data_IF_667417050406
#
_entry.id   IF_667417050406
#
_cell.length_a   1.000
_cell.length_b   1.000
_cell.length_c   1.000
_cell.angle_alpha   90.00
_cell.angle_beta   90.00
_cell.angle_gamma   90.00
#
_symmetry.space_group_name_H-M   'P 1'
#
loop_
_entity.id
_entity.type
_entity.pdbx_description
1 polymer ?
#
# COMPACT_ATOMS: atom_id res chain seq x y z
N UNK A 1 24.19 -13.01 15.81
CA UNK A 1 23.04 -12.06 15.16
C UNK A 1 23.32 -12.52 13.86
N UNK A 2 21.66 -12.92 13.82
CA UNK A 2 21.21 -12.40 12.55
C UNK A 2 21.15 -11.35 11.96
N UNK A 3 21.40 -11.25 10.47
CA UNK A 3 20.86 -10.05 9.42
C UNK A 3 20.05 -9.87 9.89
N UNK A 4 18.67 -9.87 10.24
CA UNK A 4 17.54 -9.56 10.73
C UNK A 4 17.35 -8.47 11.83
N UNK A 5 18.14 -9.67 12.95
CA UNK A 5 18.41 -8.80 14.20
C UNK A 5 19.22 -7.60 14.12
N UNK A 6 20.46 -7.73 13.56
CA UNK A 6 21.16 -6.40 13.15
C UNK A 6 20.61 -4.99 12.82
N UNK A 7 19.71 -5.55 11.23
CA UNK A 7 18.65 -4.63 10.75
C UNK A 7 17.66 -3.93 11.25
N UNK A 8 17.47 -5.17 12.27
CA UNK A 8 16.47 -4.56 13.52
C UNK A 8 17.07 -3.60 14.92
N UNK A 9 18.18 -3.88 15.52
CA UNK A 9 18.83 -3.00 16.20
C UNK A 9 19.34 -1.85 15.68
N UNK A 10 19.52 -1.57 14.28
CA UNK A 10 19.76 -0.20 13.79
C UNK A 10 18.19 0.79 13.61
N UNK A 11 17.01 0.23 13.82
CA UNK A 11 15.86 0.50 13.88
C UNK A 11 14.90 0.78 15.06
N UNK A 12 15.40 0.02 16.02
CA UNK A 12 15.15 -0.03 17.26
C UNK A 12 14.55 1.35 18.03
N UNK A 13 15.52 2.23 17.85
CA UNK A 13 15.05 3.93 18.26
C UNK A 13 14.09 3.99 17.97
N UNK A 14 13.07 3.96 17.01
CA UNK A 14 11.49 4.00 16.68
C UNK A 14 10.75 3.78 17.69
N UNK A 15 10.97 3.31 18.92
CA UNK A 15 10.28 2.51 19.47
C UNK A 15 9.63 3.39 20.68
N UNK A 16 10.96 4.63 20.59
CA UNK A 16 10.88 5.47 21.75
C UNK A 16 10.38 4.57 23.10
N UNK A 17 11.44 4.20 23.85
CA UNK A 17 10.86 3.37 25.23
C UNK A 17 11.48 3.94 26.03
N UNK A 18 11.78 5.40 26.23
CA UNK A 18 11.67 5.71 27.28
C UNK A 18 10.63 7.45 27.46
N UNK A 19 9.86 7.28 26.02
CA UNK A 19 8.94 8.31 26.01
C UNK A 19 7.55 7.89 26.64
N UNK A 20 7.13 7.98 28.12
CA UNK A 20 6.04 7.60 28.73
C UNK A 20 4.48 7.78 27.61
N UNK A 21 4.39 9.25 26.92
CA UNK A 21 3.45 9.74 26.44
C UNK A 21 3.05 8.39 25.23
N UNK A 22 4.57 8.48 24.20
CA UNK A 22 4.16 7.46 23.01
C UNK A 22 4.40 6.11 23.71
N UNK A 23 4.93 5.39 25.00
CA UNK A 23 4.34 3.64 25.36
C UNK A 23 2.70 4.11 25.74
N UNK A 24 2.19 4.66 25.84
CA UNK A 24 0.63 5.04 26.23
C UNK A 24 0.08 5.23 25.11
N UNK A 25 0.13 5.74 24.15
CA UNK A 25 -0.63 5.57 22.76
C UNK A 25 -0.43 4.44 22.28
N UNK A 26 0.84 3.72 22.04
CA UNK A 26 1.02 2.42 21.32
C UNK A 26 0.41 1.61 22.39
N UNK A 27 0.38 1.40 23.66
CA UNK A 27 -0.79 0.27 24.45
C UNK A 27 -2.12 0.54 23.89
N UNK A 28 -2.75 1.81 23.55
CA UNK A 28 -4.16 2.22 23.06
C UNK A 28 -4.05 1.41 21.72
N UNK A 29 -3.16 2.11 20.50
CA UNK A 29 -3.32 1.61 19.75
C UNK A 29 -3.29 -0.15 19.05
N UNK A 30 -2.73 -0.67 20.20
CA UNK A 30 -2.49 -2.27 20.14
C UNK A 30 -3.74 -2.85 20.46
N UNK A 31 -4.66 -2.31 22.11
CA UNK A 31 -5.97 -2.40 21.95
C UNK A 31 -6.82 -2.69 20.69
N UNK A 32 -6.83 -1.69 20.36
CA UNK A 32 -7.48 -1.10 18.92
C UNK A 32 -7.02 -2.42 17.63
N UNK A 33 -5.72 -2.54 17.87
CA UNK A 33 -5.27 -3.00 16.45
C UNK A 33 -5.76 -4.72 16.28
N UNK A 34 -6.01 -5.42 17.49
CA UNK A 34 -6.40 -7.26 18.07
C UNK A 34 -7.83 -6.76 18.18
N UNK A 35 -8.52 -5.82 18.50
CA UNK A 35 -9.82 -5.73 17.87
C UNK A 35 -10.67 -5.62 17.18
N UNK A 36 -9.76 -5.54 15.77
CA UNK A 36 -9.82 -6.30 14.61
C UNK A 36 -10.61 -7.40 14.05
N UNK A 37 -11.85 -8.03 13.50
CA UNK A 37 -11.97 -9.19 13.69
C UNK A 37 -11.03 -10.56 12.47
N UNK A 38 -10.00 -9.67 11.70
CA UNK A 38 -9.31 -10.18 11.38
C UNK A 38 -8.11 -10.99 12.21
N UNK A 39 -7.73 -10.65 13.53
CA UNK A 39 -7.07 -10.83 14.75
C UNK A 39 -7.85 -12.16 15.20
N UNK A 40 -9.04 -12.29 14.63
CA UNK A 40 -9.71 -13.51 15.84
C UNK A 40 -9.44 -14.82 15.38
N UNK A 41 -8.87 -15.38 14.09
CA UNK A 41 -8.18 -15.93 13.69
C UNK A 41 -6.63 -16.52 14.50
N UNK A 42 -6.29 -15.41 14.44
CA UNK A 42 -4.43 -15.33 15.42
C UNK A 42 -4.33 -16.22 16.20
N UNK A 43 -3.83 -17.36 16.03
CA UNK A 43 -3.47 -17.95 18.00
C UNK A 43 -2.90 -16.69 18.92
N UNK A 44 -3.07 -17.03 20.25
CA UNK A 44 -2.82 -16.19 21.35
C UNK A 44 -1.42 -16.17 21.37
N UNK A 45 -0.52 -17.18 21.01
CA UNK A 45 0.55 -16.80 20.87
C UNK A 45 1.80 -16.50 19.58
N UNK A 46 1.03 -16.35 18.56
CA UNK A 46 1.32 -15.12 17.75
C UNK A 46 0.70 -13.79 18.17
N UNK A 47 -0.06 -13.51 18.91
CA UNK A 47 -1.00 -12.49 19.28
C UNK A 47 0.33 -11.77 20.14
N UNK A 48 0.63 -12.65 21.07
CA UNK A 48 2.06 -12.24 22.03
C UNK A 48 3.34 -11.84 21.61
N UNK A 49 3.23 -12.20 20.38
CA UNK A 49 4.55 -12.14 20.06
C UNK A 49 4.39 -11.12 19.10
N UNK A 50 3.38 -10.29 18.52
CA UNK A 50 3.03 -9.84 17.71
C UNK A 50 3.40 -8.28 18.59
N UNK A 51 2.71 -8.28 20.09
CA UNK A 51 2.54 -7.57 20.69
C UNK A 51 4.17 -6.99 21.28
N UNK A 52 5.19 -8.03 21.52
CA UNK A 52 6.06 -7.80 22.07
C UNK A 52 6.87 -6.62 20.81
N UNK A 53 6.77 -7.34 19.42
CA UNK A 53 7.17 -6.69 18.45
C UNK A 53 6.56 -5.36 18.29
N UNK A 54 5.00 -4.90 18.31
CA UNK A 54 4.46 -3.70 18.43
C UNK A 54 5.28 -2.46 19.36
N UNK A 55 5.20 -3.31 21.11
CA UNK A 55 5.20 -2.09 21.67
C UNK A 55 6.51 -2.34 22.06
N UNK A 56 7.82 -3.17 21.59
CA UNK A 56 9.00 -3.24 22.12
C UNK A 56 10.08 -3.33 21.18
N UNK A 57 9.55 -3.43 20.19
CA UNK A 57 11.02 -3.79 18.75
C UNK A 57 11.05 -5.24 18.68
N UNK A 58 10.88 -6.35 19.16
CA UNK A 58 11.60 -6.99 19.82
C UNK A 58 10.70 -7.66 18.50
N UNK A 59 11.48 -8.69 17.71
CA UNK A 59 11.33 -9.79 16.77
C UNK A 59 11.67 -11.09 17.35
N UNK A 60 11.12 -12.14 17.78
CA UNK A 60 11.39 -13.43 18.38
C UNK A 60 11.16 -14.41 17.03
N UNK A 61 10.33 -14.35 16.32
CA UNK A 61 10.31 -15.17 15.32
C UNK A 61 9.86 -14.53 13.75
N UNK A 62 9.64 -15.08 12.65
CA UNK A 62 9.62 -14.57 11.29
C UNK A 62 7.47 -14.10 11.32
N UNK A 63 7.41 -13.04 10.91
CA UNK A 63 6.03 -12.46 10.73
C UNK A 63 6.07 -12.19 9.41
N UNK A 64 5.03 -11.88 8.79
CA UNK A 64 4.17 -11.58 7.46
C UNK A 64 4.67 -10.06 7.04
N UNK A 65 5.74 -9.69 5.88
CA UNK A 65 6.38 -8.56 5.99
C UNK A 65 5.33 -7.33 6.03
N UNK A 66 4.21 -7.41 5.35
CA UNK A 66 2.75 -6.38 5.63
C UNK A 66 2.37 -6.05 7.04
N UNK A 67 2.42 -7.24 7.70
CA UNK A 67 2.13 -6.86 9.37
C UNK A 67 3.41 -6.31 9.69
N UNK A 68 4.58 -6.68 9.79
CA UNK A 68 5.74 -6.46 10.24
C UNK A 68 5.85 -4.80 9.83
N UNK A 69 5.91 -4.53 8.80
CA UNK A 69 5.72 -2.84 7.93
C UNK A 69 4.75 -2.01 8.62
N UNK A 70 3.53 -2.32 8.94
CA UNK A 70 2.16 -1.66 9.47
C UNK A 70 2.72 -1.56 10.89
N UNK A 71 3.01 -2.68 11.74
CA UNK A 71 3.14 -2.47 13.14
C UNK A 71 4.86 -1.74 13.78
N UNK A 72 5.35 -1.42 12.37
CA UNK A 72 6.56 -0.99 12.76
C UNK A 72 6.93 0.55 12.83
N UNK A 73 6.67 1.42 13.54
CA UNK A 73 6.86 2.91 13.87
C UNK A 73 7.37 3.52 13.02
N UNK A 74 6.39 4.71 12.03
CA UNK A 74 7.09 5.24 11.34
C UNK A 74 6.81 6.98 11.77
N UNK A 75 7.33 7.74 11.42
CA UNK A 75 6.56 9.47 11.90
C UNK A 75 6.95 10.32 10.43
N UNK A 76 7.82 9.69 9.46
CA UNK A 76 8.54 10.55 8.21
C UNK A 76 8.70 9.34 7.05
N UNK A 77 8.08 9.82 5.70
CA UNK A 77 8.52 8.89 4.42
C UNK A 77 10.16 8.54 4.46
N UNK A 78 11.08 9.32 5.44
CA UNK A 78 12.56 9.05 5.63
C UNK A 78 12.95 7.94 6.53
N UNK A 79 11.53 7.83 7.63
CA UNK A 79 12.07 6.84 8.36
C UNK A 79 11.39 5.37 7.77
N UNK A 80 10.27 5.32 6.56
CA UNK A 80 9.78 4.92 6.19
C UNK A 80 10.58 4.00 5.65
N UNK A 81 11.26 4.70 4.32
CA UNK A 81 12.56 4.53 3.43
C UNK A 81 13.49 3.83 4.06
N UNK A 82 13.90 4.50 5.00
CA UNK A 82 15.04 3.68 6.05
C UNK A 82 14.58 2.41 6.38
N UNK A 83 13.51 2.10 6.96
CA UNK A 83 13.43 0.77 7.15
C UNK A 83 13.28 0.08 5.98
N UNK A 84 12.16 0.43 5.14
CA UNK A 84 12.63 -0.44 3.87
C UNK A 84 13.52 -1.10 3.26
N UNK A 85 14.58 -0.05 3.17
CA UNK A 85 15.98 -0.80 2.95
C UNK A 85 16.99 -0.80 3.55
N UNK A 86 16.58 -0.99 5.00
CA UNK A 86 17.82 -1.66 6.02
C UNK A 86 18.26 -2.28 6.14
N UNK A 87 17.66 -3.92 5.35
CA UNK A 87 18.31 -5.05 5.01
C UNK A 87 17.36 -5.88 5.87
N UNK A 88 15.84 -4.81 6.67
CA UNK A 88 15.49 -6.24 7.60
C UNK A 88 14.77 -6.75 6.42
N UNK A 89 14.12 -6.48 5.46
CA UNK A 89 13.11 -6.97 4.62
C UNK A 89 14.39 -7.52 3.55
N UNK A 90 13.88 -8.74 3.20
CA UNK A 90 14.74 -9.58 1.75
C UNK A 90 13.71 -9.15 0.77
N UNK A 91 14.38 -9.36 -0.17
CA UNK A 91 13.92 -9.47 -1.85
C UNK A 91 12.55 -9.74 -1.43
N UNK A 92 12.33 -10.60 -1.12
CA UNK A 92 10.32 -11.27 -1.60
C UNK A 92 9.66 -10.42 -1.04
N UNK A 93 10.21 -9.88 0.24
CA UNK A 93 9.27 -9.22 1.25
C UNK A 93 9.39 -7.76 0.66
N UNK A 94 10.12 -7.27 0.28
CA UNK A 94 10.33 -6.32 -0.32
C UNK A 94 9.38 -5.96 -1.76
N UNK A 95 9.38 -7.06 -2.61
CA UNK A 95 8.44 -7.28 -3.86
C UNK A 95 7.08 -7.30 -3.10
N UNK A 96 6.74 -8.14 -2.16
CA UNK A 96 5.20 -8.40 -1.74
C UNK A 96 4.76 -7.23 -1.40
N UNK A 97 5.32 -6.26 -0.13
CA UNK A 97 5.42 -4.58 0.33
C UNK A 97 5.02 -3.69 -0.68
N UNK A 98 5.91 -3.55 -1.73
CA UNK A 98 5.63 -2.95 -3.01
C UNK A 98 4.16 -3.36 -3.67
N UNK A 99 3.86 -4.04 -3.37
CA UNK A 99 2.76 -5.12 -4.52
C UNK A 99 1.31 -5.06 -3.53
N UNK A 100 1.31 -5.16 -2.39
CA UNK A 100 0.66 -5.58 -1.28
C UNK A 100 0.18 -4.25 0.09
N UNK A 101 0.88 -3.56 -0.09
CA UNK A 101 1.22 -3.22 1.43
C UNK A 101 -0.14 -1.93 1.99
N UNK A 102 -0.22 -1.20 0.59
CA UNK A 102 -1.13 -0.54 0.64
C UNK A 102 -2.87 -1.07 0.38
N UNK A 103 -2.93 -1.55 0.00
CA UNK A 103 -3.85 -2.74 0.33
C UNK A 103 -4.21 -3.16 1.41
N UNK A 104 -3.13 -4.35 1.97
CA UNK A 104 -3.03 -4.60 3.53
C UNK A 104 -3.48 -3.70 4.44
N UNK A 105 -2.84 -2.38 4.55
CA UNK A 105 -2.58 -1.38 5.84
C UNK A 105 -4.17 -0.68 5.44
N UNK A 106 -5.21 -0.88 3.75
CA UNK A 106 -6.20 0.25 3.70
C UNK A 106 -7.22 -0.99 5.17
N UNK A 107 -6.90 -1.99 5.08
CA UNK A 107 -8.10 -2.68 5.81
C UNK A 107 -8.06 -3.00 7.40
N UNK A 108 -6.96 -2.01 8.32
CA UNK A 108 -6.67 -1.91 9.60
C UNK A 108 -7.18 -0.20 9.31
N UNK A 109 -7.22 0.82 8.69
CA UNK A 109 -7.80 2.10 8.72
C UNK A 109 -9.12 2.58 9.44
N UNK A 110 -9.80 2.00 9.46
CA UNK A 110 -10.92 2.32 10.95
C UNK A 110 -10.60 1.82 12.03
N UNK A 111 -9.32 1.11 12.18
CA UNK A 111 -8.91 1.10 13.76
C UNK A 111 -7.61 1.46 14.19
N UNK A 112 -6.94 2.04 13.42
CA UNK A 112 -5.51 2.65 13.67
C UNK A 112 -5.78 4.29 12.94
N UNK A 113 -5.68 5.31 13.31
CA UNK A 113 -5.50 7.10 13.35
C UNK A 113 -4.19 6.92 12.37
N UNK A 114 -3.22 5.86 13.05
CA UNK A 114 -2.30 6.59 12.13
C UNK A 114 -2.02 5.72 10.98
N UNK A 115 -2.70 5.25 10.05
CA UNK A 115 -2.39 4.19 8.85
C UNK A 115 -2.68 5.28 7.46
N UNK A 116 -3.52 6.15 7.76
CA UNK A 116 -3.72 7.01 6.71
C UNK A 116 -2.18 7.74 6.36
N UNK A 117 -1.31 8.06 7.34
CA UNK A 117 -0.42 8.81 7.37
C UNK A 117 0.76 7.91 7.06
N UNK A 118 1.25 6.75 7.54
CA UNK A 118 1.71 5.63 7.31
C UNK A 118 1.70 5.08 5.75
N UNK A 119 0.77 5.41 4.84
CA UNK A 119 0.47 4.96 3.56
C UNK A 119 1.44 5.78 2.45
N UNK A 120 0.82 7.45 3.26
CA UNK A 120 1.10 8.31 2.84
C UNK A 120 2.58 8.30 2.51
N UNK A 121 3.38 8.16 4.41
CA UNK A 121 4.99 7.87 4.22
C UNK A 121 5.44 6.59 3.45
N UNK A 122 4.55 5.37 2.77
CA UNK A 122 4.81 4.74 2.14
C UNK A 122 4.86 4.98 0.80
N UNK A 123 3.79 5.91 0.29
CA UNK A 123 3.93 6.21 -1.06
C UNK A 123 5.17 7.49 -1.29
N UNK A 124 5.38 8.48 -0.78
CA UNK A 124 6.54 9.37 -0.62
C UNK A 124 7.81 8.76 -0.78
N UNK A 125 7.74 7.90 0.26
CA UNK A 125 9.10 7.26 1.24
C UNK A 125 9.50 6.13 0.19
N UNK A 126 8.75 5.37 -0.52
CA UNK A 126 9.32 3.96 -1.19
C UNK A 126 8.55 3.80 -2.61
N UNK A 127 7.44 4.55 -2.60
CA UNK A 127 6.57 3.67 -3.95
C UNK A 127 6.78 4.92 -4.96
N UNK A 128 6.75 6.34 -4.79
CA UNK A 128 6.99 7.16 -5.48
C UNK A 128 5.57 7.37 -6.23
N UNK A 129 5.87 8.55 -6.71
CA UNK A 129 4.11 9.17 -7.86
C UNK A 129 4.66 9.21 -9.10
N UNK A 130 5.51 7.96 -9.33
CA UNK A 130 6.01 8.05 -10.63
C UNK A 130 5.93 6.33 -10.71
N UNK A 131 5.64 5.98 -11.79
CA UNK A 131 6.04 4.69 -12.08
C UNK A 131 7.68 4.63 -12.30
N UNK A 132 8.70 3.67 -11.86
CA UNK A 132 9.88 3.35 -12.20
C UNK A 132 10.56 1.99 -12.47
N UNK A 133 11.11 1.33 -12.56
CA UNK A 133 11.45 0.21 -12.08
C UNK A 133 12.75 0.43 -11.21
N UNK A 134 12.53 -0.44 -10.19
CA UNK A 134 13.57 -0.30 -8.99
C UNK A 134 13.86 -1.57 -9.10
N UNK A 135 15.37 -1.57 -9.45
CA UNK A 135 16.14 -2.41 -9.24
C UNK A 135 17.17 -2.77 -8.64
N UNK A 136 17.36 -3.59 -7.20
CA UNK A 136 17.80 -4.05 -5.97
C UNK A 136 18.75 -5.22 -6.55
N UNK A 137 20.25 -4.56 -6.07
CA UNK A 137 21.16 -5.35 -6.36
C UNK A 137 21.55 -6.11 -4.65
N UNK A 138 21.07 -7.53 -4.20
CA UNK A 138 21.22 -8.06 -3.03
C UNK A 138 22.85 -7.65 -2.83
N UNK A 139 23.10 -7.60 -1.66
CA UNK A 139 24.63 -7.80 -0.68
C UNK A 139 25.12 -8.78 -0.58
N UNK A 140 26.28 -8.93 -1.18
CA UNK A 140 27.25 -10.65 -1.34
C UNK A 140 26.33 -11.42 -2.59
N UNK A 141 25.22 -11.28 -3.74
CA UNK A 141 24.91 -12.42 -4.69
C UNK A 141 24.91 -11.95 -6.05
N UNK A 142 25.37 -10.66 -5.97
CA UNK A 142 25.85 -9.78 -7.41
C UNK A 142 24.93 -9.79 -8.18
N UNK A 143 23.43 -10.22 -7.41
CA UNK A 143 22.43 -10.38 -8.94
C UNK A 143 21.24 -9.45 -8.68
N UNK A 144 21.23 -8.61 -9.52
CA UNK A 144 20.05 -7.51 -9.55
C UNK A 144 18.53 -8.07 -9.85
N UNK A 145 17.43 -7.44 -9.18
CA UNK A 145 16.35 -8.03 -9.15
C UNK A 145 15.53 -6.85 -8.87
N UNK A 146 14.32 -6.56 -10.24
CA UNK A 146 13.33 -5.87 -9.86
C UNK A 146 12.70 -5.92 -9.06
N UNK A 147 11.90 -5.01 -8.14
CA UNK A 147 11.40 -4.86 -6.94
C UNK A 147 9.77 -4.48 -6.98
N UNK A 148 10.01 -3.42 -8.28
CA UNK A 148 8.38 -2.71 -8.75
C UNK A 148 7.68 -3.44 -8.61
N UNK A 149 5.95 -2.93 -8.26
CA UNK A 149 5.03 -3.43 -8.35
C UNK A 149 4.84 -3.90 -9.76
N UNK A 150 4.25 -5.55 -9.93
CA UNK A 150 3.61 -5.98 -11.46
C UNK A 150 2.73 -4.90 -11.95
N UNK A 151 3.26 -5.00 -13.07
CA UNK A 151 2.51 -3.76 -14.04
C UNK A 151 1.09 -3.86 -14.59
N UNK A 152 0.61 -5.42 -13.97
CA UNK A 152 -0.59 -5.88 -14.44
C UNK A 152 -1.81 -6.04 -13.25
N UNK A 153 -1.10 -6.69 -12.05
CA UNK A 153 -2.17 -7.18 -10.85
C UNK A 153 -2.11 -5.92 -10.26
N UNK A 154 -1.04 -4.72 -10.24
CA UNK A 154 -1.32 -3.68 -8.88
C UNK A 154 -2.15 -2.92 -9.63
N UNK A 155 -2.46 -2.42 -11.24
CA UNK A 155 -3.34 -1.37 -12.01
C UNK A 155 -4.60 -1.99 -11.59
N UNK A 156 -4.54 -3.69 -11.61
CA UNK A 156 -6.29 -3.95 -11.81
C UNK A 156 -6.40 -4.01 -10.08
N UNK A 157 -5.57 -4.28 -9.07
CA UNK A 157 -6.34 -3.91 -8.09
C UNK A 157 -6.51 -2.64 -7.65
N UNK A 158 -6.24 -1.39 -7.78
CA UNK A 158 -6.19 -0.47 -8.37
C UNK A 158 -7.49 -0.17 -8.33
N UNK A 159 -7.84 -0.69 -9.98
CA UNK A 159 -8.99 -0.26 -10.72
C UNK A 159 -10.68 -1.05 -10.09
N UNK A 160 -10.43 -2.14 -9.45
CA UNK A 160 -10.70 -2.67 -8.44
C UNK A 160 -11.55 -2.08 -6.72
N UNK A 161 -10.46 -1.39 -6.86
CA UNK A 161 -11.02 -1.00 -5.19
C UNK A 161 -11.56 0.65 -5.79
N UNK A 162 -11.15 1.24 -6.58
CA UNK A 162 -11.53 2.49 -7.40
C UNK A 162 -13.11 2.57 -7.19
N UNK A 163 -13.75 1.09 -8.12
CA UNK A 163 -14.66 0.25 -8.14
C UNK A 163 -15.61 0.02 -7.16
N UNK A 164 -15.13 -0.06 -5.88
CA UNK A 164 -15.71 -0.28 -4.40
C UNK A 164 -16.23 0.82 -3.71
N UNK A 165 -15.15 1.62 -4.08
CA UNK A 165 -15.24 3.05 -3.37
C UNK A 165 -16.05 3.89 -4.03
N UNK A 166 -16.58 3.97 -5.38
CA UNK A 166 -17.27 4.97 -6.30
C UNK A 166 -18.69 4.26 -6.16
N UNK A 167 -18.73 2.97 -5.66
CA UNK A 167 -20.08 2.34 -5.33
C UNK A 167 -20.69 2.03 -4.14
N UNK A 168 -19.51 2.80 -3.34
CA UNK A 168 -20.02 3.18 -1.74
C UNK A 168 -20.14 1.69 -0.87
N UNK A 169 -19.22 0.50 -1.71
CA UNK A 169 -18.62 -0.71 -0.77
C UNK A 169 -17.74 -0.81 0.27
N UNK A 170 -17.17 0.77 0.14
CA UNK A 170 -16.22 0.60 1.41
C UNK A 170 -15.66 2.24 1.43
N UNK A 171 -15.67 2.96 2.42
CA UNK A 171 -15.36 4.22 2.84
C UNK A 171 -14.46 4.81 2.53
N UNK A 172 -12.82 3.75 2.83
CA UNK A 172 -11.45 4.27 2.61
C UNK A 172 -10.69 3.23 1.54
N UNK A 173 -9.93 3.65 0.82
CA UNK A 173 -8.54 2.51 0.82
C UNK A 173 -7.71 3.50 0.21
N UNK A 174 -6.44 3.22 0.27
CA UNK A 174 -5.07 3.91 0.83
C UNK A 174 -5.10 4.29 -1.07
N UNK A 175 -5.15 3.22 -1.35
CA UNK A 175 -5.29 3.71 -3.10
C UNK A 175 -5.65 5.07 -3.89
N UNK A 176 -6.66 5.77 -3.18
CA UNK A 176 -6.68 7.02 -3.38
C UNK A 176 -5.75 7.91 -3.46
N UNK A 177 -4.88 7.79 -2.85
CA UNK A 177 -3.60 8.48 -2.68
C UNK A 177 -2.20 8.39 -3.48
N UNK A 178 -2.32 7.31 -4.56
CA UNK A 178 -2.01 6.59 -5.59
C UNK A 178 -2.03 6.95 -6.71
N UNK A 179 -3.02 8.10 -6.80
CA UNK A 179 -3.59 8.15 -8.22
C UNK A 179 -2.90 8.80 -9.52
N UNK A 180 -1.25 9.96 -9.12
CA UNK A 180 -0.28 9.80 -9.86
C UNK A 180 0.14 8.55 -10.33
N UNK A 181 0.98 7.33 -9.64
CA UNK A 181 1.38 6.75 -9.69
C UNK A 181 0.25 5.66 -10.47
N UNK A 182 -0.92 5.34 -10.17
CA UNK A 182 -1.68 4.72 -11.17
C UNK A 182 -1.99 5.19 -12.10
N UNK A 183 -1.98 6.74 -13.19
CA UNK A 183 -1.54 7.04 -14.42
C UNK A 183 -0.53 6.59 -14.85
N UNK A 184 0.58 6.63 -14.17
CA UNK A 184 2.01 6.63 -14.71
C UNK A 184 2.29 4.67 -14.94
N UNK A 185 1.53 3.88 -14.16
CA UNK A 185 2.09 3.01 -14.43
C UNK A 185 1.29 2.11 -15.74
N UNK A 186 0.07 2.23 -15.80
CA UNK A 186 -0.57 2.01 -17.25
C UNK A 186 -0.31 1.69 -18.59
N UNK A 187 0.96 2.98 -19.16
CA UNK A 187 1.64 2.45 -20.06
C UNK A 187 2.72 1.22 -19.92
N UNK A 188 2.48 0.75 -18.87
CA UNK A 188 3.81 -0.32 -18.45
C UNK A 188 2.59 -1.73 -18.52
N UNK A 189 1.43 -1.75 -18.81
CA UNK A 189 0.49 -2.65 -18.22
C UNK A 189 0.64 -3.62 -20.03
N UNK A 190 1.05 -4.53 -20.04
CA UNK A 190 1.10 -5.28 -21.22
C UNK A 190 0.09 -6.81 -21.58
N UNK A 191 -0.18 -6.95 -20.37
CA UNK A 191 -1.24 -8.20 -20.07
C UNK A 191 -2.22 -8.28 -20.59
N UNK A 192 -2.74 -8.89 -21.58
CA UNK A 192 -4.08 -8.43 -22.24
C UNK A 192 -5.40 -9.34 -21.36
N UNK A 193 -5.05 -9.55 -20.25
CA UNK A 193 -6.03 -9.96 -19.46
C UNK A 193 -6.89 -8.98 -19.08
N UNK A 194 -5.61 -8.32 -18.34
CA UNK A 194 -5.75 -6.91 -17.48
C UNK A 194 -6.35 -5.95 -18.74
N UNK A 195 -5.89 -6.18 -19.82
CA UNK A 195 -6.21 -4.76 -20.96
C UNK A 195 -7.52 -5.04 -21.39
N UNK A 196 -8.63 -5.66 -21.16
CA UNK A 196 -10.12 -5.77 -21.20
C UNK A 196 -10.77 -4.86 -20.79
N UNK A 197 -11.56 -3.84 -22.02
CA UNK A 197 -11.67 -2.35 -21.49
C UNK A 197 -12.81 -2.74 -20.64
N UNK A 198 -13.53 -3.17 -20.03
CA UNK A 198 -14.61 -3.35 -18.87
C UNK A 198 -13.91 -2.79 -17.32
N UNK A 199 -12.77 -2.99 -17.29
CA UNK A 199 -12.36 -2.49 -15.99
C UNK A 199 -12.14 -1.46 -15.58
N UNK A 200 -11.26 -0.60 -17.17
CA UNK A 200 -11.08 1.33 -16.93
C UNK A 200 -12.51 1.18 -17.07
N UNK A 201 -13.46 0.67 -17.99
CA UNK A 201 -14.88 1.59 -19.03
C UNK A 201 -15.39 2.23 -17.25
N UNK A 202 -15.92 0.57 -17.04
CA UNK A 202 -16.45 1.00 -15.37
C UNK A 202 -16.22 1.38 -14.32
N UNK A 203 -14.87 1.63 -14.30
CA UNK A 203 -14.06 2.60 -12.80
C UNK A 203 -14.68 4.18 -13.38
N UNK A 204 -14.27 4.69 -14.51
CA UNK A 204 -14.83 6.07 -15.32
C UNK A 204 -16.04 5.98 -15.24
N UNK A 205 -16.81 4.84 -15.36
CA UNK A 205 -18.70 5.35 -15.48
C UNK A 205 -18.84 5.10 -13.79
N UNK A 206 -18.40 4.71 -12.89
CA UNK A 206 -18.68 4.75 -11.62
C UNK A 206 -18.44 5.94 -10.93
N UNK A 207 -16.84 6.68 -11.15
CA UNK A 207 -16.33 8.16 -10.75
C UNK A 207 -17.55 9.24 -11.26
N UNK A 208 -17.97 9.02 -12.37
CA UNK A 208 -18.64 9.75 -13.03
C UNK A 208 -19.90 10.21 -12.34
N UNK A 209 -20.73 9.28 -11.68
CA UNK A 209 -21.57 8.84 -10.81
C UNK A 209 -21.08 9.34 -9.57
N UNK A 210 -20.29 8.91 -9.38
CA UNK A 210 -19.54 9.16 -7.57
C UNK A 210 -19.59 10.45 -7.31
N UNK A 211 -18.81 11.62 -8.22
CA UNK A 211 -18.43 12.66 -7.90
C UNK A 211 -19.87 13.94 -7.42
N UNK A 212 -20.74 13.44 -7.62
CA UNK A 212 -22.48 13.86 -7.30
C UNK A 212 -22.96 13.47 -6.36
N UNK A 213 -22.69 12.17 -5.93
CA UNK A 213 -23.29 11.95 -4.85
C UNK A 213 -23.15 11.83 -3.80
N UNK A 214 -24.07 12.58 -3.21
CA UNK A 214 -24.33 13.20 -1.32
C UNK A 214 -24.18 12.04 -0.37
N UNK A 215 -24.52 10.81 -1.15
CA UNK A 215 -24.39 9.71 -0.10
C UNK A 215 -22.68 8.91 0.37
N UNK A 216 -22.01 9.86 -0.46
CA UNK A 216 -20.11 9.19 -0.44
C UNK A 216 -19.35 10.27 0.11
N UNK A 217 -18.39 9.90 0.94
CA UNK A 217 -17.55 11.32 1.70
C UNK A 217 -17.32 12.07 0.88
N UNK A 218 -16.97 13.25 1.24
CA UNK A 218 -16.74 14.85 0.72
C UNK A 218 -14.84 13.92 -0.08
N UNK A 219 -14.01 13.28 1.00
CA UNK A 219 -12.90 13.12 0.41
C UNK A 219 -12.88 11.77 -0.95
N UNK A 220 -14.05 10.62 -0.98
CA UNK A 220 -14.70 10.13 -1.99
C UNK A 220 -14.80 10.85 -3.12
N UNK A 221 -15.70 11.67 -3.08
CA UNK A 221 -16.26 12.63 -4.18
C UNK A 221 -15.50 13.68 -4.94
N UNK A 222 -14.24 14.17 -3.53
CA UNK A 222 -13.54 14.70 -4.32
C UNK A 222 -12.52 13.99 -5.16
N UNK A 223 -12.03 12.71 -4.84
CA UNK A 223 -11.44 11.65 -5.88
C UNK A 223 -11.80 11.04 -7.25
N UNK A 224 -13.56 11.33 -7.16
CA UNK A 224 -14.13 10.83 -8.34
C UNK A 224 -14.14 12.15 -9.47
N UNK A 225 -13.95 13.24 -8.89
CA UNK A 225 -13.80 14.37 -9.49
C UNK A 225 -12.54 14.63 -10.24
N UNK A 226 -11.39 13.97 -9.69
CA UNK A 226 -9.97 14.61 -9.97
C UNK A 226 -9.87 13.15 -11.13
N UNK A 227 -10.32 12.32 -10.90
CA UNK A 227 -10.68 11.24 -11.86
C UNK A 227 -11.36 11.67 -13.07
N UNK A 228 -12.85 11.95 -13.23
CA UNK A 228 -13.30 12.81 -14.53
C UNK A 228 -12.77 13.49 -15.09
N UNK A 229 -11.99 14.90 -14.09
CA UNK A 229 -10.47 15.83 -14.76
C UNK A 229 -9.64 15.09 -15.23
N UNK A 230 -8.94 14.17 -15.15
CA UNK A 230 -7.84 13.50 -15.74
C UNK A 230 -8.36 12.75 -16.47
N UNK A 231 -9.59 12.36 -16.81
CA UNK A 231 -10.01 11.18 -17.66
C UNK A 231 -9.27 10.72 -19.00
N UNK A 232 -9.03 12.11 -20.26
CA UNK A 232 -8.06 11.96 -21.29
C UNK A 232 -6.94 11.45 -20.72
N UNK A 233 -6.32 11.55 -20.04
CA UNK A 233 -4.53 11.56 -19.36
C UNK A 233 -5.08 9.74 -18.29
N UNK A 234 -5.63 9.29 -18.36
CA UNK A 234 -5.64 8.04 -18.10
C UNK A 234 -6.04 7.20 -19.29
N UNK A 235 -6.99 7.71 -20.26
CA UNK A 235 -7.29 7.02 -21.65
C UNK A 235 -5.89 6.41 -22.04
N UNK A 236 -5.77 7.92 -22.06
CA UNK A 236 -4.17 8.00 -23.57
C UNK A 236 -3.04 7.02 -22.95
N UNK A 237 -2.50 7.16 -21.36
CA UNK A 237 -1.90 6.35 -20.48
C UNK A 237 -2.30 4.92 -20.76
N UNK A 238 -3.55 4.37 -21.27
CA UNK A 238 -4.14 3.03 -20.94
C UNK A 238 -4.10 2.50 -22.52
N UNK A 239 -4.32 3.41 -23.67
CA UNK A 239 -4.28 3.30 -25.17
C UNK A 239 -2.90 3.03 -25.70
N UNK A 240 -1.40 3.61 -25.00
CA UNK A 240 -0.30 3.75 -25.26
C UNK A 240 0.12 1.67 -25.57
N UNK A 241 -0.36 1.06 -25.21
CA UNK A 241 -0.23 -0.46 -25.83
C UNK A 241 -1.90 -1.20 -26.16
N UNK A 242 -2.35 0.40 -26.99
CA UNK A 242 -3.81 -0.25 -27.14
C UNK A 242 -3.72 -1.61 -28.50
N UNK A 243 -2.38 -1.81 -29.03
CA UNK A 243 -2.10 -2.43 -30.27
C UNK A 243 -2.40 -3.77 -29.51
N UNK A 244 -2.28 -4.16 -28.41
CA UNK A 244 -2.13 -5.62 -27.92
C UNK A 244 -3.64 -6.08 -27.53
N UNK A 245 -4.91 -5.02 -27.89
CA UNK A 245 -6.15 -5.28 -27.43
C UNK A 245 -7.10 -5.54 -29.04
N UNK A 246 -7.95 -6.45 -28.76
CA UNK A 246 -8.72 -6.64 -29.88
C UNK A 246 -9.57 -5.56 -30.13
N UNK A 247 -10.06 -4.87 -28.73
CA UNK A 247 -10.40 -3.12 -28.76
C UNK A 247 -9.60 -1.94 -28.20
N UNK A 248 -10.32 -1.07 -28.92
CA UNK A 248 -9.43 0.21 -28.69
C UNK A 248 -10.79 0.95 -27.77
N UNK A 249 -10.38 1.49 -26.67
CA UNK A 249 -11.67 2.52 -25.79
C UNK A 249 -11.54 3.81 -26.86
N UNK A 250 -12.91 3.93 -27.09
CA UNK A 250 -13.09 5.37 -28.11
C UNK A 250 -13.71 6.58 -26.60
N UNK A 251 -13.89 7.41 -27.29
CA UNK A 251 -14.38 8.31 -25.91
C UNK A 251 -15.60 8.09 -25.67
#
# INVERSE_FOLDING_TARGET
>A
MTRMQKALSDITYLWKKDDQDWIKKRKEDWIRLISCQRFDKISAKEKKLLKIYFLEGVLEEYYPPNAILLCTPATSAKELNNIFYSGFFDLESMRRLMSEFISYASEFEWVLPCIKEQIKFFIDGVLGKEYQEIMWKFPGSGNIKCISPDTTQWPMRYLRKCDDLFNHKITYHGYVECFDYFISILPHSTDPDFRRPNYLKNMLVAAESAQCNLALSAEVQEFAKQVCLRRQEIIDAWNVNAHLDEVKLDD
#
